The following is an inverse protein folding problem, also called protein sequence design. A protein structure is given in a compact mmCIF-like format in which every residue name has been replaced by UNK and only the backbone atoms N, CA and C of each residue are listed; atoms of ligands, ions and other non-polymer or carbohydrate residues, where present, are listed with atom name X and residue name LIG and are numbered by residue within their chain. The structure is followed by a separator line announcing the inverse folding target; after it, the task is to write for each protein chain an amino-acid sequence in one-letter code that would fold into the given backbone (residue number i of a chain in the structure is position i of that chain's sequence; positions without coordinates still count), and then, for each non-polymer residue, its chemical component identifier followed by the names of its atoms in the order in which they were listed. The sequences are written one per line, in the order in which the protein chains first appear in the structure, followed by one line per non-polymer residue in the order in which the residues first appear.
data_IF_628007438787
#
_entry.id   IF_628007438787
#
_cell.length_a   1.000
_cell.length_b   1.000
_cell.length_c   1.000
_cell.angle_alpha   90.00
_cell.angle_beta   90.00
_cell.angle_gamma   90.00
#
_symmetry.space_group_name_H-M   'P 1'
#
loop_
_entity.id
_entity.type
_entity.pdbx_description
1 polymer ?
#
# COMPACT_ATOMS: atom_id res chain seq x y z
N UNK A 1 -5.84 10.55 1.68
CA UNK A 1 -5.69 10.06 2.94
C UNK A 1 -6.28 10.45 4.52
N UNK A 2 -5.13 11.47 4.55
CA UNK A 2 -5.34 12.05 6.01
C UNK A 2 -6.67 12.92 6.21
N UNK A 3 -7.42 12.24 7.66
CA UNK A 3 -8.27 13.02 8.20
C UNK A 3 -8.68 14.39 8.34
N UNK A 4 -9.66 15.28 7.80
CA UNK A 4 -10.19 16.69 8.20
C UNK A 4 -9.43 16.93 10.03
N UNK A 5 -9.98 15.97 11.05
CA UNK A 5 -9.57 16.54 12.04
C UNK A 5 -8.30 16.57 12.32
N UNK A 6 -7.05 16.02 11.78
CA UNK A 6 -5.68 15.57 11.90
C UNK A 6 -5.67 17.76 11.29
N UNK A 7 -5.80 18.10 10.33
CA UNK A 7 -5.31 19.60 10.13
C UNK A 7 -6.07 20.40 11.06
N UNK A 8 -7.61 20.21 11.37
CA UNK A 8 -8.22 21.00 12.45
C UNK A 8 -7.39 21.01 13.77
N UNK A 9 -7.09 19.74 14.01
CA UNK A 9 -6.10 19.83 15.50
C UNK A 9 -4.89 20.36 15.29
N UNK A 10 -4.40 20.58 13.90
CA UNK A 10 -3.18 21.27 13.93
C UNK A 10 -3.30 22.83 13.76
N UNK A 11 -4.65 23.43 13.35
CA UNK A 11 -4.71 24.80 13.06
C UNK A 11 -5.28 24.93 14.46
N UNK A 12 -5.67 24.25 15.60
CA UNK A 12 -5.56 24.42 16.72
C UNK A 12 -4.60 24.90 18.11
N UNK A 13 -4.01 23.30 17.86
CA UNK A 13 -2.39 23.69 18.08
C UNK A 13 -1.72 25.09 18.37
N UNK A 14 -1.78 25.05 16.35
CA UNK A 14 -1.04 26.22 16.23
C UNK A 14 -1.76 27.81 16.73
N UNK A 15 -2.99 28.00 16.84
CA UNK A 15 -3.13 29.05 17.36
C UNK A 15 -3.39 28.99 19.31
N UNK A 16 -2.72 28.22 19.72
CA UNK A 16 -2.76 27.75 21.00
C UNK A 16 -1.79 28.50 21.37
N UNK A 17 -0.29 27.95 20.68
CA UNK A 17 0.70 28.13 20.31
C UNK A 17 0.92 29.56 20.41
N UNK A 18 0.63 30.28 19.24
CA UNK A 18 1.03 31.39 18.86
C UNK A 18 0.15 32.68 19.60
N UNK A 19 -1.30 32.15 19.60
CA UNK A 19 -2.28 33.29 20.35
C UNK A 19 -2.76 33.94 19.53
N UNK A 20 -2.63 33.57 18.33
CA UNK A 20 -3.11 34.31 17.28
C UNK A 20 -4.35 33.43 16.25
N UNK A 21 -5.33 34.00 16.56
CA UNK A 21 -6.61 33.29 16.02
C UNK A 21 -6.79 33.07 14.55
N UNK A 22 -5.90 33.38 13.70
CA UNK A 22 -5.92 33.77 12.07
C UNK A 22 -5.63 31.71 11.83
N UNK A 23 -6.55 31.03 10.77
CA UNK A 23 -6.20 30.23 10.55
C UNK A 23 -4.03 29.56 10.89
N UNK A 24 -4.31 28.42 11.23
CA UNK A 24 -2.90 27.69 11.33
C UNK A 24 -2.17 29.06 12.34
N UNK A 25 -2.61 29.32 13.73
CA UNK A 25 -1.78 30.38 14.18
C UNK A 25 -0.75 31.30 13.73
N UNK A 26 -1.81 31.83 12.10
CA UNK A 26 -0.86 32.83 11.01
C UNK A 26 0.01 32.21 10.22
N UNK A 27 0.40 30.92 10.05
CA UNK A 27 1.27 30.37 9.50
C UNK A 27 0.83 29.83 8.22
N UNK A 28 1.93 29.70 7.35
CA UNK A 28 2.24 29.71 5.88
C UNK A 28 1.57 28.34 6.10
N UNK A 29 0.57 27.55 5.70
CA UNK A 29 0.27 26.33 5.59
C UNK A 29 0.24 25.72 3.73
N UNK A 30 1.22 24.76 4.00
CA UNK A 30 1.25 24.23 1.93
C UNK A 30 0.58 22.69 2.03
N UNK A 31 -0.38 22.53 1.63
CA UNK A 31 -0.76 21.01 1.61
C UNK A 31 -0.95 20.62 -0.22
N UNK A 32 -0.33 19.50 -0.21
CA UNK A 32 0.24 18.28 -1.43
C UNK A 32 -0.92 17.47 -1.34
N UNK A 33 -1.58 16.98 -2.33
CA UNK A 33 -2.46 16.18 -2.65
C UNK A 33 -3.11 15.93 -3.84
N UNK A 34 -3.85 15.03 -3.97
CA UNK A 34 -4.90 14.32 -5.65
C UNK A 34 -5.78 14.06 -5.05
N UNK A 35 -7.06 14.47 -4.96
CA UNK A 35 -8.33 14.07 -4.57
C UNK A 35 -8.71 12.86 -6.18
N UNK A 36 -8.25 12.94 -6.75
CA UNK A 36 -8.33 11.54 -7.59
C UNK A 36 -7.91 9.85 -6.94
N UNK A 37 -7.38 10.27 -6.33
CA UNK A 37 -6.37 9.19 -5.20
C UNK A 37 -7.20 8.65 -3.87
N UNK A 38 -7.12 7.69 -3.02
CA UNK A 38 -7.64 7.27 -2.17
C UNK A 38 -7.94 7.99 -1.15
N UNK A 39 -9.22 7.98 -0.62
CA UNK A 39 -9.60 9.17 0.52
C UNK A 39 -9.65 8.42 2.03
N UNK A 40 -9.54 9.04 3.10
CA UNK A 40 -9.67 8.46 4.23
C UNK A 40 -10.06 7.46 4.46
N UNK A 41 -9.52 6.88 5.43
CA UNK A 41 -10.36 4.85 5.14
C UNK A 41 -11.37 5.14 6.70
N UNK A 42 -12.71 4.78 6.21
CA UNK A 42 -13.65 5.25 7.59
C UNK A 42 -13.86 3.36 7.56
N UNK A 43 -13.93 3.12 8.51
CA UNK A 43 -14.27 1.71 9.32
C UNK A 43 -15.88 1.20 8.72
N UNK A 44 -16.71 0.83 7.85
CA UNK A 44 -18.07 0.79 7.71
C UNK A 44 -18.42 2.20 7.82
N UNK A 45 -17.68 3.37 7.36
CA UNK A 45 -18.23 4.01 6.72
C UNK A 45 -19.27 4.06 5.30
N UNK A 46 -19.95 4.89 5.81
CA UNK A 46 -20.81 5.43 4.04
C UNK A 46 -20.00 5.95 3.36
N UNK A 47 -20.44 6.27 2.24
CA UNK A 47 -19.71 7.29 1.27
C UNK A 47 -19.90 8.72 1.76
N UNK A 48 -20.81 9.27 2.36
CA UNK A 48 -21.23 10.50 2.77
C UNK A 48 -20.16 10.63 4.11
N UNK A 49 -19.65 9.62 4.92
CA UNK A 49 -18.82 10.06 5.82
C UNK A 49 -17.51 10.12 5.20
N UNK A 50 -17.18 9.47 4.67
CA UNK A 50 -16.04 8.98 3.46
C UNK A 50 -15.58 10.15 3.22
N UNK A 51 -16.51 11.07 2.32
CA UNK A 51 -16.59 12.42 2.26
C UNK A 51 -16.18 13.50 3.34
N UNK A 52 -17.23 13.42 4.15
CA UNK A 52 -16.55 13.64 5.39
C UNK A 52 -15.86 14.27 5.81
N UNK A 53 -14.65 13.10 6.00
CA UNK A 53 -13.94 13.06 6.67
C UNK A 53 -12.67 13.79 5.89
N UNK A 54 -12.67 14.04 4.28
CA UNK A 54 -11.81 14.80 3.97
C UNK A 54 -11.59 16.42 4.43
N UNK A 55 -10.74 17.28 3.48
CA UNK A 55 -10.08 18.21 4.13
C UNK A 55 -10.65 19.27 3.25
N UNK A 56 -11.94 18.78 2.58
CA UNK A 56 -12.65 19.54 1.54
C UNK A 56 -14.51 20.07 2.47
N UNK A 57 -14.25 18.84 3.59
CA UNK A 57 -15.38 18.96 4.23
C UNK A 57 -15.54 19.96 5.27
N UNK A 58 -13.82 20.18 5.93
CA UNK A 58 -13.24 21.13 7.00
C UNK A 58 -13.89 22.58 6.93
N UNK A 59 -14.26 23.39 7.79
CA UNK A 59 -14.41 24.60 8.22
C UNK A 59 -12.99 25.11 7.68
N UNK A 60 -11.79 25.19 7.91
CA UNK A 60 -10.81 25.40 7.00
C UNK A 60 -10.50 25.59 5.96
N UNK A 61 -11.51 24.74 4.86
CA UNK A 61 -11.19 25.02 3.64
C UNK A 61 -11.29 26.19 2.79
N UNK A 62 -12.40 26.52 3.03
CA UNK A 62 -12.84 27.93 2.82
C UNK A 62 -11.78 29.67 2.72
N UNK A 63 -10.45 28.81 3.40
CA UNK A 63 -9.06 29.51 3.51
C UNK A 63 -7.81 28.87 2.26
N UNK A 64 -8.43 28.22 1.71
CA UNK A 64 -7.58 27.39 1.02
C UNK A 64 -7.43 28.03 -0.03
N UNK A 65 -6.40 28.85 -0.77
CA UNK A 65 -6.35 28.85 -2.24
C UNK A 65 -5.62 27.53 -2.72
N UNK A 66 -6.27 27.05 -4.23
CA UNK A 66 -5.69 26.09 -4.86
C UNK A 66 -4.74 26.37 -5.92
N UNK A 67 -3.78 25.33 -5.70
CA UNK A 67 -2.84 25.94 -6.65
C UNK A 67 -2.88 23.99 -7.81
N UNK A 68 -2.95 24.51 -9.41
CA UNK A 68 -2.57 23.30 -9.52
C UNK A 68 -1.13 22.81 -10.41
N UNK A 69 -0.53 21.64 -10.32
CA UNK A 69 0.31 21.46 -10.86
C UNK A 69 0.26 20.77 -12.15
N UNK A 70 0.32 21.01 -13.61
CA UNK A 70 0.04 20.30 -14.40
C UNK A 70 0.24 19.87 -15.38
N UNK A 71 2.02 19.69 -14.94
CA UNK A 71 3.10 18.24 -15.76
C UNK A 71 3.38 17.36 -14.79
N UNK A 72 3.15 16.14 -15.42
CA UNK A 72 3.36 14.90 -15.13
C UNK A 72 4.98 14.20 -15.19
N UNK A 73 5.46 14.25 -14.01
CA UNK A 73 6.51 13.98 -13.68
C UNK A 73 7.27 12.71 -13.27
N UNK A 74 6.09 11.66 -13.24
CA UNK A 74 6.26 10.33 -13.65
C UNK A 74 6.34 10.12 -15.17
N UNK A 75 5.81 10.37 -16.32
CA UNK A 75 5.72 9.57 -17.20
C UNK A 75 5.63 11.19 -18.22
N UNK A 76 7.27 11.33 -18.59
CA UNK A 76 8.27 12.40 -18.95
C UNK A 76 7.74 11.77 -20.56
N UNK A 77 7.75 11.14 -21.14
CA UNK A 77 7.58 10.91 -22.44
C UNK A 77 6.31 10.97 -23.51
N UNK A 78 6.78 11.92 -24.21
CA UNK A 78 5.59 12.39 -24.64
C UNK A 78 4.58 11.93 -25.86
N UNK A 79 4.62 10.70 -26.17
CA UNK A 79 4.68 9.70 -26.37
C UNK A 79 3.41 9.19 -25.60
N UNK A 80 3.42 9.11 -24.71
CA UNK A 80 2.85 8.27 -24.14
C UNK A 80 1.19 9.44 -23.28
N UNK A 81 1.30 10.51 -24.03
CA UNK A 81 0.29 11.43 -23.59
C UNK A 81 -1.13 10.97 -23.42
N UNK A 82 -1.40 9.97 -24.24
CA UNK A 82 -2.19 9.41 -24.44
C UNK A 82 -3.06 8.60 -23.05
N UNK A 83 -2.21 8.13 -22.70
CA UNK A 83 -1.86 6.95 -21.44
C UNK A 83 -2.33 7.45 -20.47
N UNK A 84 -1.01 9.29 -20.35
CA UNK A 84 -2.16 10.05 -19.15
C UNK A 84 -3.18 10.82 -19.24
N UNK A 85 -3.70 11.26 -20.01
CA UNK A 85 -4.91 11.76 -20.48
C UNK A 85 -5.88 10.86 -20.07
N UNK A 86 -6.07 8.98 -20.38
CA UNK A 86 -6.76 8.25 -19.97
C UNK A 86 -6.36 8.16 -18.47
N UNK A 87 -5.41 7.62 -17.90
CA UNK A 87 -5.26 7.62 -16.47
C UNK A 87 -5.95 9.41 -15.60
N UNK A 88 -5.86 10.28 -16.31
CA UNK A 88 -7.09 11.33 -15.90
C UNK A 88 -8.44 11.07 -16.34
N UNK A 89 -8.70 10.48 -17.12
CA UNK A 89 -10.06 10.14 -17.12
C UNK A 89 -10.25 9.17 -16.35
N UNK A 90 -9.83 8.12 -15.94
CA UNK A 90 -10.49 6.93 -14.55
C UNK A 90 -10.61 7.13 -13.38
N UNK A 91 -9.57 8.41 -12.91
CA UNK A 91 -9.25 9.22 -11.86
C UNK A 91 -10.79 10.05 -11.65
N UNK A 92 -10.79 10.55 -12.88
CA UNK A 92 -12.16 11.28 -12.95
C UNK A 92 -13.89 11.33 -13.08
N UNK A 93 -13.93 9.65 -13.56
CA UNK A 93 -14.65 8.74 -14.00
C UNK A 93 -15.66 8.96 -15.39
N UNK A 94 -14.85 9.57 -15.85
CA UNK A 94 -15.35 10.06 -17.34
C UNK A 94 -15.87 9.26 -18.38
N UNK A 95 -15.36 7.81 -18.10
CA UNK A 95 -15.27 7.25 -19.44
C UNK A 95 -15.93 6.21 -18.55
N UNK A 96 -16.82 6.24 -17.54
CA UNK A 96 -17.65 5.05 -17.04
C UNK A 96 -19.00 5.02 -17.75
N UNK A 97 -19.01 3.86 -17.79
CA UNK A 97 -20.28 3.02 -18.88
C UNK A 97 -21.79 2.98 -18.16
N UNK A 98 -21.99 2.50 -16.99
CA UNK A 98 -22.98 3.21 -15.77
C UNK A 98 -22.24 3.24 -14.23
N UNK A 99 -22.11 4.66 -14.01
CA UNK A 99 -21.58 4.87 -13.22
C UNK A 99 -20.09 4.60 -12.35
N UNK A 100 -20.40 3.68 -12.47
CA UNK A 100 -19.08 2.98 -11.76
C UNK A 100 -18.42 2.06 -12.57
N UNK A 101 -18.63 1.65 -13.83
CA UNK A 101 -17.91 0.47 -14.95
C UNK A 101 -17.12 0.88 -15.93
N UNK A 102 -16.28 0.62 -15.82
CA UNK A 102 -14.79 1.68 -16.94
C UNK A 102 -14.46 0.07 -17.66
N UNK A 103 -14.02 0.17 -19.58
CA UNK A 103 -13.78 -0.70 -20.36
C UNK A 103 -12.42 -0.73 -19.82
N UNK A 104 -11.66 -1.58 -20.17
CA UNK A 104 -10.05 -1.46 -19.95
C UNK A 104 -9.54 -1.93 -21.22
N UNK A 105 -8.04 -1.87 -21.42
CA UNK A 105 -7.54 -1.57 -23.14
C UNK A 105 -7.03 -2.95 -22.82
N UNK A 106 -7.57 -3.83 -23.72
CA UNK A 106 -7.34 -5.38 -23.94
C UNK A 106 -5.51 -5.56 -24.17
N UNK A 107 -4.75 -4.53 -24.48
CA UNK A 107 -3.15 -4.56 -24.54
C UNK A 107 -2.68 -4.82 -23.30
N UNK A 108 -3.40 -4.45 -22.46
CA UNK A 108 -2.76 -4.36 -20.79
C UNK A 108 -3.34 -5.49 -20.01
N UNK A 109 -3.97 -6.44 -20.89
CA UNK A 109 -4.77 -7.37 -20.10
C UNK A 109 -3.94 -8.89 -20.33
N UNK A 110 -3.74 -9.51 -19.32
CA UNK A 110 -3.36 -11.23 -19.39
C UNK A 110 -4.74 -11.73 -19.75
N UNK A 111 -3.81 -12.89 -20.90
CA UNK A 111 -5.06 -13.73 -22.07
C UNK A 111 -5.05 -14.85 -21.06
N UNK A 112 -4.92 -15.33 -19.83
CA UNK A 112 -4.96 -16.24 -18.84
C UNK A 112 -5.50 -15.39 -17.54
N UNK A 113 -6.08 -16.40 -17.26
CA UNK A 113 -6.80 -16.04 -15.93
C UNK A 113 -6.22 -16.42 -14.50
N UNK A 114 -4.53 -17.71 -14.27
CA UNK A 114 -4.19 -18.07 -13.59
C UNK A 114 -3.30 -17.13 -12.73
N UNK A 115 -3.18 -17.26 -11.57
CA UNK A 115 -2.25 -16.08 -10.78
C UNK A 115 -0.76 -16.41 -11.15
N UNK A 116 -0.51 -17.52 -11.16
CA UNK A 116 0.53 -18.17 -11.46
C UNK A 116 1.59 -17.47 -13.06
N UNK A 117 0.79 -17.62 -14.08
CA UNK A 117 0.70 -16.25 -15.25
C UNK A 117 1.15 -14.85 -15.03
N UNK A 118 0.32 -14.41 -14.43
CA UNK A 118 0.81 -12.81 -13.62
C UNK A 118 2.04 -13.07 -12.91
N UNK A 119 2.06 -14.05 -12.23
CA UNK A 119 3.95 -14.33 -11.37
C UNK A 119 5.18 -13.96 -12.05
N UNK A 120 4.74 -14.90 -13.08
CA UNK A 120 5.72 -15.21 -14.00
C UNK A 120 5.87 -13.89 -15.29
N UNK A 121 5.04 -13.47 -15.21
CA UNK A 121 4.81 -12.33 -16.02
C UNK A 121 5.26 -11.10 -15.32
N UNK A 122 5.41 -10.70 -14.27
CA UNK A 122 5.89 -9.36 -14.00
C UNK A 122 6.91 -10.26 -13.10
N UNK A 123 7.43 -11.44 -12.78
CA UNK A 123 8.84 -12.01 -12.10
C UNK A 123 9.37 -12.72 -12.90
N UNK A 124 9.08 -12.69 -14.24
CA UNK A 124 10.26 -13.15 -15.70
C UNK A 124 11.39 -13.84 -14.59
N UNK A 125 11.55 -14.98 -14.34
CA UNK A 125 13.11 -15.66 -14.42
C UNK A 125 13.43 -15.38 -12.61
N UNK A 126 12.61 -15.57 -11.41
CA UNK A 126 13.16 -15.61 -10.01
C UNK A 126 14.87 -16.47 -9.70
N UNK A 127 14.97 -17.39 -10.76
CA UNK A 127 16.06 -18.20 -10.84
C UNK A 127 17.01 -18.23 -11.26
N UNK A 128 17.11 -17.29 -12.50
CA UNK A 128 18.18 -16.49 -13.03
C UNK A 128 19.51 -15.99 -12.27
N UNK A 129 20.33 -16.45 -11.59
CA UNK A 129 21.29 -16.41 -11.43
C UNK A 129 21.62 -14.82 -12.39
N UNK A 130 21.40 -13.74 -11.74
CA UNK A 130 22.24 -12.00 -12.09
C UNK A 130 23.40 -12.69 -11.40
N UNK A 131 24.38 -12.97 -12.68
CA UNK A 131 25.71 -12.97 -11.98
C UNK A 131 26.41 -11.79 -11.27
N UNK A 132 25.22 -10.77 -11.08
CA UNK A 132 26.04 -9.41 -10.19
C UNK A 132 24.70 -9.29 -9.30
N UNK A 133 24.77 -8.63 -7.96
CA UNK A 133 23.89 -8.65 -7.19
C UNK A 133 23.11 -7.35 -7.32
N UNK A 134 23.59 -6.02 -7.73
CA UNK A 134 23.40 -4.84 -8.30
C UNK A 134 21.83 -5.35 -9.31
N UNK A 135 22.29 -5.80 -10.22
CA UNK A 135 21.01 -6.29 -11.25
C UNK A 135 19.96 -6.63 -10.53
N UNK A 136 20.21 -8.03 -9.71
CA UNK A 136 19.10 -8.35 -8.56
C UNK A 136 18.02 -7.57 -8.25
N UNK A 137 19.05 -6.72 -6.95
CA UNK A 137 18.19 -5.74 -6.02
C UNK A 137 17.50 -4.54 -7.12
N UNK A 138 18.16 -3.90 -7.85
CA UNK A 138 17.28 -3.74 -9.56
C UNK A 138 16.22 -4.18 -10.06
N UNK A 139 16.19 -5.42 -10.07
CA UNK A 139 15.13 -6.18 -11.10
C UNK A 139 13.83 -6.68 -10.06
N UNK A 140 14.33 -6.92 -8.26
CA UNK A 140 13.04 -6.78 -7.37
C UNK A 140 12.56 -6.04 -7.13
N UNK A 141 13.65 -4.52 -7.11
CA UNK A 141 12.96 -3.27 -5.97
C UNK A 141 12.30 -2.50 -7.37
N UNK A 142 12.06 -2.84 -8.65
CA UNK A 142 11.07 -2.10 -9.86
C UNK A 142 9.80 -3.11 -10.01
N UNK A 143 9.45 -3.92 -9.23
CA UNK A 143 8.76 -5.16 -9.38
C UNK A 143 7.87 -5.11 -8.81
N UNK A 144 6.44 -5.17 -8.83
CA UNK A 144 5.37 -5.41 -8.19
C UNK A 144 3.98 -6.00 -8.33
N UNK A 145 3.29 -7.14 -7.64
CA UNK A 145 1.79 -7.20 -7.79
C UNK A 145 1.00 -6.39 -6.65
N UNK A 146 0.22 -5.68 -7.58
CA UNK A 146 -1.34 -5.19 -6.63
C UNK A 146 -2.33 -5.65 -6.49
N UNK A 147 -3.08 -5.49 -5.50
CA UNK A 147 -3.98 -6.52 -5.24
C UNK A 147 -5.22 -5.66 -4.42
N UNK A 148 -6.34 -5.91 -4.58
CA UNK A 148 -7.04 -4.81 -3.71
C UNK A 148 -7.44 -5.25 -2.18
N UNK A 149 -7.41 -6.72 -1.33
CA UNK A 149 -7.49 -6.99 -0.13
C UNK A 149 -5.89 -7.82 0.45
N UNK A 150 -6.02 -7.34 1.66
CA UNK A 150 -4.48 -8.13 2.32
C UNK A 150 -4.53 -9.60 2.00
N UNK A 151 -5.43 -10.02 1.94
CA UNK A 151 -5.52 -11.83 2.07
C UNK A 151 -4.81 -11.86 0.95
N UNK A 152 -5.48 -11.57 -0.34
CA UNK A 152 -5.21 -11.71 -1.89
C UNK A 152 -3.38 -12.13 -1.52
N UNK A 153 -3.36 -10.56 -0.97
CA UNK A 153 -1.71 -10.32 -0.90
C UNK A 153 -0.97 -11.28 -0.24
N UNK A 154 -1.58 -12.03 0.87
CA UNK A 154 -0.78 -12.88 1.78
C UNK A 154 -0.58 -14.16 0.77
N UNK A 155 -1.69 -14.49 0.03
CA UNK A 155 -2.05 -15.74 -0.64
C UNK A 155 -0.88 -15.62 -1.58
N UNK A 156 -0.82 -14.62 -2.54
CA UNK A 156 0.16 -14.12 -3.41
C UNK A 156 1.52 -14.51 -3.24
N UNK A 157 1.90 -13.61 -1.97
CA UNK A 157 3.71 -13.54 -1.54
C UNK A 157 3.58 -14.97 -0.71
N UNK A 158 2.64 -15.26 -0.14
CA UNK A 158 3.17 -16.91 0.11
C UNK A 158 3.11 -18.14 -1.19
N UNK A 159 2.61 -17.77 -1.81
CA UNK A 159 3.04 -19.02 -3.37
C UNK A 159 4.10 -18.17 -3.59
N UNK A 160 4.55 -16.90 -4.00
CA UNK A 160 5.62 -16.39 -4.20
C UNK A 160 7.26 -16.95 -3.47
N UNK A 161 7.32 -17.03 -2.09
CA UNK A 161 8.29 -17.41 -1.34
C UNK A 161 8.26 -18.76 -1.37
N UNK A 162 7.37 -19.35 -1.76
CA UNK A 162 7.89 -21.10 -2.33
C UNK A 162 8.55 -21.51 -2.47
N UNK A 163 8.20 -20.55 -4.03
CA UNK A 163 9.03 -21.07 -4.98
C UNK A 163 10.75 -20.26 -5.24
N UNK A 164 10.80 -19.22 -4.52
CA UNK A 164 11.64 -18.16 -4.51
C UNK A 164 13.24 -19.18 -4.11
N UNK A 165 13.90 -18.67 -4.61
CA UNK A 165 15.40 -19.54 -4.24
C UNK A 165 15.55 -18.71 -3.22
N UNK A 166 16.81 -19.82 -2.51
CA UNK A 166 17.44 -19.94 -1.02
C UNK A 166 16.62 -20.52 0.50
N UNK A 167 17.48 -20.54 1.31
CA UNK A 167 16.98 -21.09 2.52
C UNK A 167 15.62 -20.56 3.82
N UNK A 168 14.40 -21.12 3.18
CA UNK A 168 13.70 -20.19 4.03
C UNK A 168 14.21 -20.44 5.38
N UNK A 169 14.23 -19.25 6.49
CA UNK A 169 13.78 -18.85 7.38
C UNK A 169 12.65 -18.74 8.24
N UNK A 170 12.62 -19.49 9.42
CA UNK A 170 10.83 -19.14 9.90
C UNK A 170 11.20 -18.34 11.44
N UNK A 171 10.18 -17.71 11.42
CA UNK A 171 10.57 -16.64 13.27
C UNK A 171 8.97 -16.79 12.95
N UNK A 172 8.72 -17.09 14.21
CA UNK A 172 7.52 -17.43 15.18
C UNK A 172 7.26 -16.11 16.13
N UNK A 173 5.64 -15.35 16.05
CA UNK A 173 5.65 -14.44 17.11
C UNK A 173 5.57 -14.81 18.92
N UNK A 174 5.62 -13.91 19.30
CA UNK A 174 5.49 -13.78 20.91
C UNK A 174 4.50 -12.78 20.90
N UNK A 175 3.20 -13.44 21.02
CA UNK A 175 1.54 -12.93 21.17
C UNK A 175 1.22 -13.35 22.70
N UNK A 176 0.95 -12.20 23.20
CA UNK A 176 0.23 -12.18 24.62
C UNK A 176 -1.21 -11.38 24.61
N UNK A 177 -1.84 -11.17 25.33
CA UNK A 177 -2.73 -10.33 26.05
C UNK A 177 -2.43 -9.63 26.64
N UNK A 178 -2.38 -7.79 26.63
CA UNK A 178 -2.18 -7.51 27.75
C UNK A 178 -3.68 -7.05 28.49
N UNK A 179 -3.81 -7.02 29.60
CA UNK A 179 -4.81 -6.82 30.72
C UNK A 179 -4.21 -6.43 31.89
N UNK A 180 -4.85 -5.78 32.96
CA UNK A 180 -4.52 -5.20 33.88
C UNK A 180 -5.16 -6.23 35.14
N UNK A 181 -6.07 -6.78 34.56
CA UNK A 181 -6.69 -8.51 35.25
C UNK A 181 -6.07 -9.53 34.95
N UNK A 182 -5.66 -10.05 35.54
CA UNK A 182 -4.26 -11.44 35.61
C UNK A 182 -5.79 -12.56 35.02
N UNK A 183 -6.57 -12.72 35.57
CA UNK A 183 -7.62 -13.44 35.29
C UNK A 183 -8.33 -13.57 33.35
N UNK A 184 -8.36 -12.74 32.78
CA UNK A 184 -8.61 -12.14 31.68
C UNK A 184 -7.35 -12.78 30.43
N UNK A 185 -6.19 -13.10 30.93
CA UNK A 185 -5.13 -13.82 30.15
C UNK A 185 -5.33 -15.01 30.01
N UNK A 186 -6.03 -15.36 31.10
CA UNK A 186 -6.31 -17.12 30.91
C UNK A 186 -7.66 -17.51 29.64
N UNK A 187 -8.59 -16.53 29.39
CA UNK A 187 -9.46 -17.05 28.63
C UNK A 187 -9.25 -17.12 26.99
N UNK A 188 -7.65 -16.67 26.73
CA UNK A 188 -7.50 -16.71 25.68
C UNK A 188 -6.54 -17.88 25.06
N UNK A 189 -6.62 -18.94 24.26
CA UNK A 189 -5.73 -19.96 24.59
C UNK A 189 -4.48 -19.21 23.52
N UNK A 190 -3.34 -19.73 23.55
CA UNK A 190 -2.39 -19.32 22.59
C UNK A 190 -2.11 -20.04 21.58
N UNK A 191 -3.11 -20.64 21.00
CA UNK A 191 -3.31 -21.35 19.96
C UNK A 191 -4.21 -20.16 19.82
N UNK A 192 -5.59 -19.67 19.77
CA UNK A 192 -6.47 -19.07 19.70
C UNK A 192 -5.81 -18.29 19.05
N UNK A 193 -4.89 -17.41 19.82
CA UNK A 193 -3.66 -16.27 19.65
C UNK A 193 -3.02 -16.37 18.07
N UNK A 194 -2.72 -17.48 18.03
CA UNK A 194 -1.62 -17.75 16.64
C UNK A 194 -2.25 -17.77 15.52
N UNK A 195 -3.88 -18.27 15.76
CA UNK A 195 -4.91 -17.50 14.17
C UNK A 195 -4.61 -16.39 14.11
N UNK A 196 -4.51 -15.34 15.12
CA UNK A 196 -5.16 -13.97 14.54
C UNK A 196 -3.91 -13.33 13.83
N UNK A 197 -4.32 -12.87 12.40
CA UNK A 197 -3.72 -12.09 11.63
C UNK A 197 -4.32 -10.61 11.23
N UNK A 198 -3.76 -9.68 12.74
CA UNK A 198 -5.43 -8.48 12.75
C UNK A 198 -4.23 -7.03 11.54
N UNK A 199 -4.90 -6.47 11.50
CA UNK A 199 -4.42 -5.08 10.64
C UNK A 199 -3.18 -4.85 10.81
N UNK A 200 -1.97 -4.32 10.09
CA UNK A 200 -0.84 -4.03 10.95
C UNK A 200 0.33 -4.94 11.52
N UNK A 201 0.19 -6.00 11.82
CA UNK A 201 0.64 -7.10 12.78
C UNK A 201 1.13 -7.87 11.15
N UNK A 202 2.51 -8.50 11.54
CA UNK A 202 3.07 -9.94 11.28
C UNK A 202 2.09 -10.96 10.91
N UNK A 203 1.52 -11.86 10.68
CA UNK A 203 1.38 -13.10 11.08
C UNK A 203 2.50 -13.93 11.64
N UNK A 204 1.64 -14.87 12.83
CA UNK A 204 2.51 -15.72 13.59
C UNK A 204 3.26 -16.41 13.19
N UNK A 205 3.63 -17.07 12.04
CA UNK A 205 4.46 -17.84 11.79
C UNK A 205 5.14 -16.66 10.15
N UNK A 206 6.26 -16.12 10.38
CA UNK A 206 6.59 -15.46 9.36
C UNK A 206 7.88 -15.98 8.86
N UNK A 207 7.71 -16.49 7.66
CA UNK A 207 8.94 -17.15 6.40
C UNK A 207 9.10 -16.25 5.29
N UNK A 208 10.81 -15.77 5.80
CA UNK A 208 11.83 -15.02 4.82
C UNK A 208 12.37 -16.05 4.17
N UNK A 209 13.20 -15.74 3.29
CA UNK A 209 14.36 -15.55 2.51
C UNK A 209 15.41 -14.39 2.58
N UNK A 210 16.37 -14.81 2.37
CA UNK A 210 17.73 -13.82 1.68
C UNK A 210 17.31 -13.29 -0.08
N UNK A 211 17.51 -12.57 -0.29
CA UNK A 211 17.35 -11.46 -1.67
C UNK A 211 15.47 -11.57 -1.43
N UNK A 212 14.97 -11.87 -0.48
CA UNK A 212 13.02 -11.32 -1.11
C UNK A 212 13.15 -10.11 -0.27
N UNK A 213 11.87 -9.45 -1.48
CA UNK A 213 11.34 -8.15 -0.79
C UNK A 213 10.59 -7.56 0.46
N UNK A 214 10.54 -7.14 1.30
CA UNK A 214 10.24 -7.12 2.82
C UNK A 214 9.26 -5.49 2.28
N UNK A 215 8.49 -5.29 3.89
CA UNK A 215 7.98 -4.11 3.72
C UNK A 215 7.59 -3.81 5.01
N UNK A 216 7.75 -2.74 6.16
CA UNK A 216 7.97 -2.26 6.90
C UNK A 216 6.24 -2.05 7.46
N UNK A 217 6.31 -2.42 8.58
CA UNK A 217 4.62 -2.57 8.99
C UNK A 217 4.58 -0.71 10.08
N UNK A 218 5.37 -0.28 10.68
CA UNK A 218 5.88 0.22 12.01
C UNK A 218 6.95 1.44 11.08
N UNK A 219 6.52 2.18 11.86
CA UNK A 219 7.58 3.89 11.51
C UNK A 219 8.61 3.38 12.89
N UNK A 220 9.99 3.05 12.38
CA UNK A 220 11.38 2.75 13.21
C UNK A 220 11.67 3.90 13.46
N UNK A 221 12.31 4.80 12.76
CA UNK A 221 12.66 5.64 12.62
C UNK A 221 12.52 6.61 11.31
N UNK A 222 12.13 7.75 11.04
CA UNK A 222 11.64 8.22 9.74
C UNK A 222 12.39 9.23 9.61
N UNK A 223 13.46 9.59 10.32
CA UNK A 223 14.59 10.64 9.80
C UNK A 223 15.79 9.31 9.03
N UNK A 224 15.85 7.97 9.13
CA UNK A 224 16.72 6.90 8.68
C UNK A 224 15.87 6.18 7.61
N UNK A 225 14.75 6.78 7.12
CA UNK A 225 13.68 6.21 5.86
C UNK A 225 13.18 5.22 6.39
N UNK A 226 12.88 4.68 7.11
CA UNK A 226 12.75 3.33 8.11
C UNK A 226 10.53 3.51 8.83
N UNK A 227 10.06 3.97 7.92
CA UNK A 227 8.69 4.07 7.74
C UNK A 227 7.61 3.05 7.55
N UNK A 228 6.47 3.17 8.11
CA UNK A 228 5.64 2.25 7.39
C UNK A 228 5.44 2.21 5.98
N UNK A 229 5.44 1.22 5.13
CA UNK A 229 5.46 1.17 3.66
C UNK A 229 7.11 1.23 2.88
N UNK A 230 8.03 1.56 3.82
CA UNK A 230 9.43 1.33 2.97
C UNK A 230 9.63 0.03 2.90
N UNK A 231 10.13 -0.27 1.15
CA UNK A 231 10.12 -1.22 0.77
C UNK A 231 11.83 -1.57 1.31
N UNK A 232 12.00 -2.81 1.59
CA UNK A 232 13.59 -3.45 1.84
C UNK A 232 13.86 -4.67 1.54
N UNK A 233 15.37 -5.09 0.74
CA UNK A 233 15.69 -6.98 0.37
C UNK A 233 16.24 -6.89 2.06
N UNK A 234 15.67 -8.05 2.29
CA UNK A 234 16.18 -8.99 3.02
C UNK A 234 18.19 -9.07 2.58
N UNK A 235 19.38 -9.07 3.07
CA UNK A 235 20.40 -9.67 2.67
C UNK A 235 20.77 -10.83 3.81
N UNK A 236 20.27 -10.74 5.01
CA UNK A 236 20.85 -11.58 5.92
C UNK A 236 20.15 -11.88 7.12
N UNK A 237 20.03 -12.70 8.07
CA UNK A 237 19.15 -12.98 8.96
C UNK A 237 20.77 -13.53 10.16
N UNK A 238 19.95 -12.89 11.18
CA UNK A 238 21.16 -12.76 12.44
C UNK A 238 19.77 -12.96 13.50
N UNK A 239 20.48 -13.45 14.65
CA UNK A 239 19.91 -13.67 16.10
C UNK A 239 18.45 -13.32 16.32
N UNK A 240 18.78 -11.93 16.55
CA UNK A 240 17.60 -11.01 17.09
C UNK A 240 17.65 -9.81 16.09
N UNK A 241 17.93 -9.54 14.77
CA UNK A 241 17.79 -8.82 13.46
C UNK A 241 17.72 -9.54 12.29
N UNK A 242 17.29 -8.30 11.39
CA UNK A 242 17.54 -8.69 9.87
C UNK A 242 18.23 -7.85 9.25
N UNK A 243 18.97 -8.30 8.61
CA UNK A 243 20.38 -7.48 8.23
C UNK A 243 19.29 -7.09 6.85
N UNK A 244 18.71 -5.50 6.37
CA UNK A 244 18.10 -5.22 5.27
C UNK A 244 19.06 -4.33 4.67
N UNK A 245 18.49 -3.69 3.38
CA UNK A 245 18.92 -2.29 2.50
C UNK A 245 17.27 -1.95 1.97
N UNK A 246 17.18 -1.12 1.80
CA UNK A 246 16.44 -0.08 1.51
C UNK A 246 16.03 -0.05 0.48
N UNK A 247 15.10 -0.04 -0.69
CA UNK A 247 14.75 -0.51 -2.28
C UNK A 247 13.94 1.37 -2.69
N UNK A 248 13.68 2.01 -1.47
CA UNK A 248 12.99 3.17 -2.07
C UNK A 248 13.64 4.28 -1.56
N UNK A 249 12.97 5.43 -1.99
CA UNK A 249 12.94 6.77 -0.94
C UNK A 249 14.07 7.18 -1.39
N UNK A 250 14.26 8.18 -0.61
CA UNK A 250 15.74 8.88 -0.19
C UNK A 250 16.70 8.44 0.16
N UNK A 251 16.71 7.36 0.94
CA UNK A 251 17.29 6.25 1.57
C UNK A 251 17.63 4.93 1.20
N UNK A 252 17.54 5.17 -0.46
CA UNK A 252 17.82 3.78 -1.01
C UNK A 252 19.57 3.40 -1.40
N UNK A 253 19.31 2.17 -1.36
CA UNK A 253 20.72 2.07 -1.11
C UNK A 253 21.42 1.23 0.64
N UNK A 254 20.96 2.29 1.38
CA UNK A 254 21.41 2.62 2.82
C UNK A 254 21.50 1.24 3.68
N UNK A 255 21.94 -0.44 4.35
CA UNK A 255 22.18 -0.98 4.78
C UNK A 255 21.47 -0.56 6.48
N UNK A 256 20.37 -1.47 6.75
CA UNK A 256 19.67 -1.43 7.94
C UNK A 256 19.53 -2.42 8.98
N UNK A 257 19.16 -2.60 10.08
CA UNK A 257 19.02 -3.37 11.13
C UNK A 257 17.58 -3.34 11.98
N UNK A 258 16.81 -4.39 11.19
CA UNK A 258 15.35 -4.18 11.90
C UNK A 258 15.23 -5.46 13.03
N UNK A 259 14.63 -4.73 14.21
CA UNK A 259 14.69 -6.11 15.47
C UNK A 259 13.29 -6.47 15.18
N UNK A 260 13.24 -7.27 16.08
CA UNK A 260 11.26 -7.57 16.58
C UNK A 260 11.19 -6.74 17.98
N UNK A 261 10.17 -6.22 17.68
CA UNK A 261 9.14 -5.37 18.21
C UNK A 261 7.90 -5.99 18.71
N UNK A 262 7.27 -5.19 19.90
CA UNK A 262 6.28 -5.32 20.40
C UNK A 262 4.90 -4.26 19.33
N UNK A 263 4.07 -4.67 18.81
CA UNK A 263 2.92 -3.98 18.26
C UNK A 263 1.73 -4.21 19.07
N UNK A 264 1.10 -3.44 19.03
CA UNK A 264 -0.68 -3.67 19.33
C UNK A 264 -0.91 -4.11 17.44
N UNK A 265 -2.21 -4.21 17.36
CA UNK A 265 -2.88 -3.75 15.97
C UNK A 265 -3.68 -3.14 16.31
N UNK A 266 -3.61 -2.58 14.65
CA UNK A 266 -4.41 -1.51 14.33
C UNK A 266 -6.04 -1.59 14.24
N UNK A 267 -6.61 -2.58 14.44
CA UNK A 267 -7.74 -3.08 14.54
C UNK A 267 -8.50 -3.49 16.15
N UNK A 268 -9.43 -2.22 16.39
CA UNK A 268 -10.07 -2.20 17.36
C UNK A 268 -11.05 -3.10 17.82
N UNK A 269 -11.40 -4.25 17.16
CA UNK A 269 -12.21 -4.91 17.19
C UNK A 269 -12.29 -6.27 18.52
N UNK A 270 -10.89 -6.47 18.50
CA UNK A 270 -10.65 -7.77 19.65
C UNK A 270 -11.38 -7.33 21.00
N UNK A 271 -12.19 -8.15 21.44
CA UNK A 271 -12.83 -7.53 22.92
C UNK A 271 -11.40 -7.53 23.74
N UNK A 272 -9.68 -7.76 23.71
CA UNK A 272 -9.01 -7.52 24.47
C UNK A 272 -7.69 -6.81 23.70
N UNK A 273 -6.75 -6.22 24.38
CA UNK A 273 -5.83 -5.64 23.93
C UNK A 273 -4.29 -6.91 23.70
N UNK A 274 -4.30 -7.24 22.30
CA UNK A 274 -3.72 -7.95 21.75
C UNK A 274 -2.25 -7.47 21.45
N UNK A 275 -1.02 -7.93 22.42
CA UNK A 275 0.69 -7.55 21.72
C UNK A 275 1.03 -8.55 21.38
N UNK A 276 1.79 -8.41 19.93
CA UNK A 276 2.25 -9.44 18.98
C UNK A 276 4.09 -9.25 18.85
N UNK A 277 5.16 -9.89 19.50
CA UNK A 277 6.28 -9.57 19.40
C UNK A 277 6.93 -9.70 18.25
N UNK A 278 6.90 -9.31 17.51
CA UNK A 278 7.71 -10.03 16.30
C UNK A 278 8.64 -8.78 14.92
N UNK A 279 9.09 -9.71 13.90
CA UNK A 279 9.50 -8.15 13.04
C UNK A 279 8.73 -7.57 12.56
N UNK A 280 8.60 -6.39 12.44
CA UNK A 280 7.45 -5.38 12.13
C UNK A 280 7.72 -5.09 10.41
N UNK A 281 7.65 -6.76 10.08
CA UNK A 281 7.56 -6.60 8.32
C UNK A 281 6.71 -7.66 7.90
N UNK A 282 6.47 -7.56 6.86
CA UNK A 282 6.15 -8.79 5.64
C UNK A 282 6.68 -8.32 4.26
N UNK A 283 6.49 -9.46 3.57
CA UNK A 283 6.78 -9.89 2.35
C UNK A 283 6.24 -8.39 0.93
N UNK A 284 6.88 -8.30 0.11
CA UNK A 284 6.71 -7.04 -0.67
C UNK A 284 6.71 -7.12 -2.25
N UNK A 285 6.98 -8.97 -2.68
CA UNK A 285 6.45 -9.17 -3.69
C UNK A 285 4.89 -8.85 -4.26
N UNK A 286 3.84 -8.86 -3.75
CA UNK A 286 2.95 -8.14 -3.60
C UNK A 286 2.35 -7.11 -2.30
N UNK A 287 1.49 -6.21 -2.66
CA UNK A 287 0.88 -5.10 -1.54
C UNK A 287 -0.05 -4.39 -2.15
N UNK A 288 -1.01 -4.45 -1.35
CA UNK A 288 -2.45 -3.50 -1.51
C UNK A 288 -2.02 -2.05 -1.88
N UNK A 289 -3.01 -2.00 -2.82
CA UNK A 289 -3.46 -0.76 -3.71
C UNK A 289 -3.19 0.58 -2.85
N UNK A 290 -4.47 0.30 -1.95
CA UNK A 290 -3.89 1.07 -0.80
C UNK A 290 -2.09 1.69 -0.42
N UNK A 291 -1.62 0.68 0.06
CA UNK A 291 -0.29 0.49 0.52
C UNK A 291 0.43 0.90 -0.81
N UNK A 292 0.35 1.06 -2.18
CA UNK A 292 0.79 1.59 -3.02
C UNK A 292 1.20 3.07 -3.49
N UNK A 293 0.03 3.09 -2.98
CA UNK A 293 -0.22 4.98 -2.88
C UNK A 293 1.24 5.64 -2.53
N UNK A 294 1.20 6.71 -3.41
CA UNK A 294 2.55 7.79 -3.87
C UNK A 294 3.99 6.86 -4.06
N UNK A 295 3.94 5.44 -3.76
CA UNK A 295 4.83 4.73 -4.73
C UNK A 295 4.71 5.00 -6.47
N UNK A 296 6.04 4.64 -6.61
CA UNK A 296 5.81 4.40 -8.17
C UNK A 296 7.12 2.77 -8.41
N UNK A 297 6.10 2.20 -9.80
CA UNK A 297 6.54 0.72 -9.60
C UNK A 297 6.38 0.58 -11.00
N UNK A 298 7.67 0.61 -11.63
CA UNK A 298 7.86 0.59 -13.00
C UNK A 298 7.85 -0.81 -13.83
N UNK A 299 7.61 -1.62 -13.23
CA UNK A 299 6.71 -3.04 -13.70
C UNK A 299 6.15 -3.16 -12.87
N UNK A 300 4.98 -3.35 -13.00
CA UNK A 300 3.49 -3.83 -12.25
C UNK A 300 2.57 -5.22 -12.53
N UNK A 301 2.60 -6.11 -12.08
CA UNK A 301 1.21 -6.64 -12.47
C UNK A 301 -0.05 -6.06 -11.48
N UNK A 302 -1.45 -6.33 -11.76
CA UNK A 302 -2.54 -6.03 -11.45
C UNK A 302 -3.64 -7.06 -11.21
N UNK A 303 -3.83 -7.64 -10.15
CA UNK A 303 -4.90 -8.70 -9.54
C UNK A 303 -6.26 -7.96 -9.54
N UNK A 304 -7.20 -7.71 -10.13
CA UNK A 304 -8.88 -7.35 -10.00
C UNK A 304 -9.34 -9.16 -10.37
N UNK A 305 -9.40 -10.24 -9.88
CA UNK A 305 -9.89 -11.42 -9.12
C UNK A 305 -11.27 -10.77 -8.52
N UNK A 306 -10.37 -10.20 -6.87
CA UNK A 306 -11.40 -9.56 -6.41
C UNK A 306 -11.72 -7.60 -7.01
N UNK A 307 -12.75 -7.40 -7.04
CA UNK A 307 -13.59 -6.02 -7.70
C UNK A 307 -12.63 -4.63 -7.23
N UNK A 308 -12.58 -3.71 -7.88
CA UNK A 308 -12.48 -2.22 -6.78
C UNK A 308 -13.53 -2.04 -6.07
N UNK A 309 -13.22 -1.59 -5.02
CA UNK A 309 -14.51 -1.19 -3.75
C UNK A 309 -14.26 0.24 -2.99
N UNK A 310 -13.31 0.63 -3.53
CA UNK A 310 -13.06 2.15 -2.72
C UNK A 310 -12.80 3.35 -4.13
N UNK A 311 -13.30 4.25 -3.60
CA UNK A 311 -12.89 5.63 -4.16
C UNK A 311 -11.45 6.05 -5.13
N UNK A 312 -10.99 6.06 -6.45
CA UNK A 312 -9.57 6.18 -6.41
C UNK A 312 -8.92 4.89 -6.76
N UNK A 313 -9.34 4.08 -6.24
CA UNK A 313 -8.53 2.92 -6.10
C UNK A 313 -7.91 1.89 -7.55
N UNK A 314 -8.89 1.96 -8.58
CA UNK A 314 -8.27 1.70 -10.15
C UNK A 314 -7.13 2.81 -10.45
N UNK A 315 -7.50 4.09 -10.27
CA UNK A 315 -6.78 5.27 -10.62
C UNK A 315 -5.04 5.03 -9.73
N UNK A 316 -5.11 4.93 -8.47
CA UNK A 316 -4.24 4.84 -7.75
C UNK A 316 -3.31 3.80 -8.47
N UNK A 317 -3.81 2.24 -8.64
CA UNK A 317 -3.30 1.30 -9.17
C UNK A 317 -2.45 1.53 -10.88
N UNK A 318 -3.42 2.14 -11.52
CA UNK A 318 -2.84 2.05 -12.69
C UNK A 318 -1.65 2.79 -13.06
N UNK A 319 -1.81 4.21 -11.99
CA UNK A 319 -0.92 5.81 -12.47
C UNK A 319 0.34 5.33 -11.59
N UNK A 320 0.59 3.59 -10.95
CA UNK A 320 2.28 3.59 -10.40
C UNK A 320 2.94 3.35 -11.74
N UNK A 321 2.73 2.42 -12.44
CA UNK A 321 3.56 2.71 -13.65
C UNK A 321 4.02 3.83 -14.33
N UNK A 322 5.62 3.63 -15.29
CA UNK A 322 5.77 4.58 -15.74
C UNK A 322 5.47 4.51 -17.25
N UNK A 323 4.57 4.10 -17.73
CA UNK A 323 4.27 3.05 -19.45
C UNK A 323 3.63 2.12 -19.08
N UNK A 324 2.67 2.32 -19.87
CA UNK A 324 1.35 1.45 -20.45
C UNK A 324 1.88 -0.07 -20.33
N UNK A 325 3.26 0.36 -21.23
CA UNK A 325 4.03 -1.37 -21.61
C UNK A 325 4.47 -2.13 -20.33
N UNK A 326 4.09 -1.39 -18.93
CA UNK A 326 4.68 -2.23 -18.06
C UNK A 326 3.60 -2.69 -16.66
N UNK A 327 2.26 -2.49 -17.79
CA UNK A 327 1.29 -3.02 -16.51
C UNK A 327 1.05 -3.94 -17.23
N UNK A 328 0.30 -5.15 -16.53
CA UNK A 328 -0.16 -6.05 -17.02
C UNK A 328 -1.45 -6.61 -15.60
N UNK A 329 -2.82 -6.48 -16.25
CA UNK A 329 -3.69 -6.78 -15.56
C UNK A 329 -4.57 -8.38 -15.97
N UNK A 330 -4.25 -8.49 -14.30
CA UNK A 330 -5.34 -10.55 -14.64
C UNK A 330 -6.90 -9.62 -14.22
N UNK A 331 -7.72 -9.84 -14.72
CA UNK A 331 -9.14 -10.44 -14.54
C UNK A 331 -10.19 -11.04 -14.89
N UNK A 332 -10.97 -11.46 -14.40
CA UNK A 332 -11.85 -12.91 -14.82
C UNK A 332 -13.21 -11.88 -15.24
N UNK A 333 -13.86 -11.27 -16.13
CA UNK A 333 -14.52 -10.43 -16.41
C UNK A 333 -14.85 -9.83 -17.96
N UNK A 334 -14.84 -11.35 -18.69
CA UNK A 334 -15.24 -10.71 -20.14
C UNK A 334 -16.58 -10.77 -20.48
N UNK A 335 -16.68 -9.44 -21.58
CA UNK A 335 -18.16 -9.51 -21.64
C UNK A 335 -18.32 -8.98 -23.41
N UNK A 336 -18.36 -9.93 -23.92
CA UNK A 336 -18.71 -9.72 -25.79
C UNK A 336 -17.02 -9.10 -25.88
N UNK A 337 -16.04 -9.78 -26.47
CA UNK A 337 -15.00 -9.41 -26.25
C UNK A 337 -13.81 -8.37 -25.42
N UNK A 338 -14.61 -7.98 -24.75
CA UNK A 338 -14.20 -6.70 -23.84
C UNK A 338 -14.12 -6.74 -22.17
N UNK A 339 -13.54 -6.13 -21.49
CA UNK A 339 -13.20 -6.12 -19.82
C UNK A 339 -13.54 -5.43 -19.92
N UNK A 340 -14.26 -5.53 -18.58
CA UNK A 340 -14.81 -4.15 -17.90
C UNK A 340 -14.22 -4.75 -16.28
N UNK A 341 -14.52 -4.08 -15.69
CA UNK A 341 -14.14 -3.44 -14.01
C UNK A 341 -14.73 -2.11 -13.73
N UNK A 342 -14.62 -2.42 -11.96
CA UNK A 342 -15.25 -1.36 -11.30
C UNK A 342 -14.45 0.28 -11.44
N UNK A 343 -15.11 1.42 -11.65
CA UNK A 343 -13.94 2.07 -11.07
C UNK A 343 -14.97 3.24 -10.31
N UNK A 344 -14.91 2.83 -9.08
CA UNK A 344 -15.40 4.12 -8.25
C UNK A 344 -15.27 5.36 -7.97
N UNK A 345 -15.96 6.29 -8.25
CA UNK A 345 -15.39 7.49 -7.99
C UNK A 345 -16.64 8.55 -7.92
N UNK A 346 -16.22 9.10 -6.67
CA UNK A 346 -17.02 10.11 -5.57
C UNK A 346 -16.68 11.57 -6.35
N UNK A 347 -18.06 11.48 -7.03
CA UNK A 347 -17.58 12.67 -7.97
C UNK A 347 -17.86 14.52 -7.07
N UNK A 348 -18.28 14.22 -5.65
CA UNK A 348 -18.84 15.14 -4.84
C UNK A 348 -17.45 15.61 -3.80
N UNK A 349 -16.41 14.75 -3.91
CA UNK A 349 -14.56 15.68 -3.73
C UNK A 349 -14.62 16.64 -4.50
N UNK A 350 -14.68 16.75 -5.95
CA UNK A 350 -14.16 16.84 -7.22
C UNK A 350 -14.44 18.72 -6.85
#
# INVERSE_FOLDING_TARGET
MTHKFAYEAVDKTFRDITGIEEPFGGKIFIMGGDFRQILPVVIQGTRGQIIDTCIKSSSLWKYVNIMHLTINMRIQNNEQQEFVNYLLQVGEGKNNIEEDIIKLSNDIILNNNHIESLISKVFNNFNINYNNANNYTNFIKDRAILATKNEVVNDINEKIIKDFSGQAQEFLSADSVEDEDSVHQNLYPIEFLKTLTPSGTPPHKLILKVDAPIMLLRNISPIEGLCNGTRLIVKRFQQHVIDAEILTGSHIDKRVFIPQIKMTPSDVRLPFQLVCHQFPVCLAFAMTINKAQDQTIPHMGLDLHNPIFAHGQLYVALSRVQSKNNIVILIDNYYDENIYTKNIVYREIF
#
